data_IF_283988951288
#
_entry.id   IF_283988951288
#
_cell.length_a   1.000
_cell.length_b   1.000
_cell.length_c   1.000
_cell.angle_alpha   90.00
_cell.angle_beta   90.00
_cell.angle_gamma   90.00
#
_symmetry.space_group_name_H-M   'P 1'
#
loop_
_entity.id
_entity.type
_entity.pdbx_description
1 polymer ?
#
# COMPACT_ATOMS: atom_id res chain seq x y z
N UNK A 1 10.02 18.12 0.34
CA UNK A 1 10.70 16.64 0.63
C UNK A 1 9.78 15.70 0.76
N UNK A 2 9.02 15.22 1.42
CA UNK A 2 7.44 14.74 1.66
C UNK A 2 7.00 14.23 0.36
N UNK A 3 6.27 15.31 -0.35
CA UNK A 3 5.77 15.20 -1.88
C UNK A 3 6.35 14.03 -2.27
N UNK A 4 7.72 13.98 -2.41
CA UNK A 4 8.79 13.31 -3.54
C UNK A 4 8.69 12.08 -3.07
N UNK A 5 8.45 11.61 -1.91
CA UNK A 5 8.41 10.16 -1.70
C UNK A 5 6.99 9.63 -1.91
N UNK A 6 6.09 10.47 -1.18
CA UNK A 6 4.84 10.17 -1.42
C UNK A 6 4.28 9.75 -3.05
N UNK A 7 4.81 10.61 -4.16
CA UNK A 7 4.63 10.60 -5.62
C UNK A 7 5.31 9.27 -5.93
N UNK A 8 6.77 8.89 -5.67
CA UNK A 8 7.44 7.77 -5.68
C UNK A 8 6.83 6.80 -5.17
N UNK A 9 6.14 6.24 -4.12
CA UNK A 9 5.57 5.41 -3.81
C UNK A 9 3.75 5.12 -4.01
N UNK A 10 3.68 5.81 -4.87
CA UNK A 10 2.23 5.96 -5.49
C UNK A 10 2.25 4.95 -6.58
N UNK A 11 3.44 4.53 -7.05
CA UNK A 11 3.56 3.54 -8.43
C UNK A 11 4.19 2.72 -7.49
N UNK A 12 3.30 1.91 -6.99
CA UNK A 12 3.53 0.60 -5.80
C UNK A 12 4.38 -0.79 -6.51
N UNK A 13 4.62 -0.61 -7.83
CA UNK A 13 5.36 -1.54 -8.57
C UNK A 13 6.64 -1.17 -9.41
N UNK A 14 7.23 -1.12 -7.99
CA UNK A 14 8.21 -0.71 -7.52
C UNK A 14 9.76 -1.68 -7.70
N UNK A 15 10.24 -1.87 -9.12
CA UNK A 15 11.56 -2.40 -8.47
C UNK A 15 12.56 -2.21 -8.21
N UNK A 16 14.00 -3.21 -7.93
CA UNK A 16 14.97 -2.54 -6.54
C UNK A 16 15.65 -1.36 -6.98
N UNK A 17 15.68 -1.04 -8.37
CA UNK A 17 16.50 0.66 -8.43
C UNK A 17 15.76 1.56 -8.03
N UNK A 18 13.94 1.66 -8.20
CA UNK A 18 13.23 2.29 -7.93
C UNK A 18 12.93 2.45 -6.35
N UNK A 19 12.97 1.26 -5.81
CA UNK A 19 13.43 1.05 -4.69
C UNK A 19 14.33 1.60 -3.75
N UNK A 20 14.95 1.45 -4.00
CA UNK A 20 16.71 2.30 -3.58
C UNK A 20 16.69 3.72 -3.66
N UNK A 21 16.19 4.17 -5.00
CA UNK A 21 16.17 5.99 -5.33
C UNK A 21 15.24 6.75 -4.26
N UNK A 22 14.13 5.70 -3.51
CA UNK A 22 12.43 6.07 -3.31
C UNK A 22 13.30 6.19 -1.80
N UNK A 23 13.78 5.07 -1.39
CA UNK A 23 14.33 4.82 -0.03
C UNK A 23 15.57 6.71 0.23
N UNK A 24 16.36 6.99 -0.79
CA UNK A 24 17.55 7.90 -0.62
C UNK A 24 16.67 9.21 -0.55
N UNK A 25 15.53 9.49 -0.67
CA UNK A 25 14.82 10.61 -0.81
C UNK A 25 14.66 11.83 0.62
N UNK A 26 15.08 12.72 0.78
CA UNK A 26 15.29 13.41 2.50
C UNK A 26 13.50 13.17 2.65
N UNK A 27 12.72 12.70 2.30
CA UNK A 27 10.65 12.75 3.14
C UNK A 27 10.89 10.98 3.90
N UNK A 28 11.76 10.21 3.19
CA UNK A 28 11.41 8.63 3.52
C UNK A 28 11.92 8.90 5.05
N UNK A 29 13.06 9.08 5.38
CA UNK A 29 12.79 9.51 7.32
C UNK A 29 11.46 9.72 7.90
N UNK A 30 10.45 10.82 7.58
CA UNK A 30 9.25 10.68 8.34
C UNK A 30 8.59 10.33 7.72
N UNK A 31 8.63 8.91 7.17
CA UNK A 31 7.35 8.01 7.36
C UNK A 31 7.27 6.87 8.49
N UNK A 32 6.32 6.53 9.12
CA UNK A 32 6.08 5.56 9.91
C UNK A 32 6.70 4.36 9.68
N UNK A 33 7.07 3.69 11.10
CA UNK A 33 7.96 2.08 10.20
C UNK A 33 7.12 1.45 9.86
N UNK A 34 5.84 0.95 10.16
CA UNK A 34 4.95 0.13 9.42
C UNK A 34 4.63 0.83 7.78
N UNK A 35 4.44 2.43 7.72
CA UNK A 35 4.65 2.64 6.29
C UNK A 35 5.95 2.19 5.72
N UNK A 36 6.83 1.88 6.27
CA UNK A 36 8.33 2.39 5.64
C UNK A 36 8.01 0.56 5.00
N UNK A 37 7.54 -0.30 6.57
CA UNK A 37 7.30 -1.69 6.16
C UNK A 37 6.37 -2.41 4.91
N UNK A 38 5.54 -1.48 4.86
CA UNK A 38 4.64 -1.57 3.49
C UNK A 38 4.98 -1.49 2.04
N UNK A 39 6.25 -0.30 2.39
CA UNK A 39 6.52 0.18 1.02
C UNK A 39 7.55 -1.02 0.85
N UNK A 40 8.69 -1.72 1.57
CA UNK A 40 9.42 -2.52 1.28
C UNK A 40 8.42 -4.14 0.77
N UNK A 41 7.21 -4.40 1.49
CA UNK A 41 6.62 -5.57 1.44
C UNK A 41 5.64 -5.76 -0.26
N UNK A 42 5.91 -4.05 -0.46
CA UNK A 42 4.77 -4.01 -1.80
C UNK A 42 6.19 -4.08 -3.16
N UNK A 43 7.51 -3.63 -2.66
CA UNK A 43 8.25 -3.88 -3.57
C UNK A 43 9.10 -5.54 -3.55
N UNK A 44 8.84 -6.35 -2.74
CA UNK A 44 9.12 -7.93 -2.49
C UNK A 44 8.24 -8.22 -3.44
N UNK A 45 7.00 -8.00 -3.39
CA UNK A 45 5.96 -8.47 -4.02
C UNK A 45 6.11 -8.40 -5.28
N UNK A 46 6.06 -7.30 -6.01
CA UNK A 46 6.34 -7.05 -7.46
C UNK A 46 7.76 -7.45 -7.99
N UNK A 47 8.71 -7.47 -7.42
CA UNK A 47 10.16 -7.95 -7.59
C UNK A 47 10.64 -9.45 -7.16
N UNK A 48 9.89 -9.88 -6.55
CA UNK A 48 10.05 -11.57 -6.09
C UNK A 48 8.99 -12.35 -6.16
N UNK A 49 7.70 -11.38 -6.11
CA UNK A 49 6.16 -12.63 -5.65
C UNK A 49 6.27 -12.81 -4.32
N UNK A 50 7.20 -12.34 -3.70
CA UNK A 50 6.23 -12.43 -1.67
C UNK A 50 5.00 -11.39 -1.35
N UNK A 51 4.27 -12.53 -0.56
CA UNK A 51 3.08 -11.75 -0.29
C UNK A 51 3.35 -10.94 0.61
N UNK A 52 2.90 -9.94 1.49
CA UNK A 52 2.94 -9.06 2.55
C UNK A 52 2.62 -9.71 3.60
N UNK A 53 3.01 -9.70 5.17
CA UNK A 53 2.32 -10.35 6.03
C UNK A 53 1.01 -9.87 6.23
N UNK A 54 0.20 -10.76 6.83
CA UNK A 54 -1.34 -10.62 7.22
C UNK A 54 -1.44 -9.24 7.62
N UNK A 55 -0.47 -9.31 8.91
CA UNK A 55 -0.51 -8.25 9.86
C UNK A 55 0.07 -6.87 9.09
N UNK A 56 0.07 -6.59 8.45
CA UNK A 56 0.60 -5.54 7.34
C UNK A 56 -0.43 -5.43 6.11
N UNK A 57 -1.18 -6.77 5.56
CA UNK A 57 -2.24 -6.63 4.49
C UNK A 57 -3.26 -7.84 5.01
N UNK A 58 -4.13 -7.39 5.71
CA UNK A 58 -5.43 -8.21 5.61
C UNK A 58 -5.83 -9.25 4.55
N UNK A 59 -5.74 -10.20 4.36
CA UNK A 59 -5.95 -11.16 3.13
C UNK A 59 -7.91 -11.38 3.29
N UNK A 60 -8.27 -10.87 4.74
CA UNK A 60 -9.80 -10.54 4.80
C UNK A 60 -10.36 -9.48 3.85
N UNK A 61 -11.10 -10.02 2.81
CA UNK A 61 -11.63 -9.06 2.16
C UNK A 61 -12.37 -7.87 2.61
N UNK A 62 -12.31 -7.05 2.58
CA UNK A 62 -12.86 -5.35 3.42
C UNK A 62 -14.28 -6.49 3.10
N UNK A 63 -15.57 -6.03 4.12
CA UNK A 63 -17.27 -6.03 3.85
C UNK A 63 -17.61 -5.46 2.66
N UNK A 64 -18.05 -6.30 1.69
CA UNK A 64 -18.96 -5.52 0.53
C UNK A 64 -19.77 -4.72 1.19
N UNK A 65 -20.08 -3.21 0.72
CA UNK A 65 -20.94 -2.49 1.49
C UNK A 65 -22.29 -3.69 1.33
N UNK A 66 -22.83 -4.09 2.10
CA UNK A 66 -23.89 -4.57 2.23
C UNK A 66 -25.14 -3.94 1.63
N UNK A 67 -25.00 -3.65 0.35
CA UNK A 67 -26.78 -3.03 -0.37
C UNK A 67 -27.26 -2.99 1.21
N UNK A 68 -27.68 -1.78 1.67
CA UNK A 68 -28.87 -1.25 1.99
C UNK A 68 -29.86 -1.47 1.76
N UNK A 69 -30.10 -2.44 1.41
CA UNK A 69 -31.84 -3.12 0.76
C UNK A 69 -32.76 -2.06 2.26
N UNK A 70 -33.01 -0.53 1.14
CA UNK A 70 -33.85 -0.11 1.63
C UNK A 70 -34.99 -0.84 0.77
N UNK A 71 -35.81 -1.21 1.73
CA UNK A 71 -36.84 -1.90 1.28
C UNK A 71 -37.57 -0.72 0.36
N UNK A 72 -37.42 -0.76 -1.05
CA UNK A 72 -38.26 -0.47 -2.15
C UNK A 72 -39.86 -0.54 -1.68
N UNK A 73 -40.53 -0.17 -1.00
CA UNK A 73 -41.93 -0.19 -0.52
C UNK A 73 -42.42 -0.58 -1.70
N UNK A 74 -43.29 -1.56 -1.74
CA UNK A 74 -44.31 -1.97 -2.69
C UNK A 74 -45.10 -0.80 -2.44
N UNK A 75 -45.35 -0.14 -3.51
CA UNK A 75 -47.04 0.60 -3.65
C UNK A 75 -47.33 -0.01 -4.90
#
# INVERSE_FOLDING_TARGET
>A
AMRAVLVAIADWKMDKKQFAKTTELPGWGGLSEESKELVRASYLYYEEGEFPSEELVTLTPPPLLQDTQQSRGVK
#
